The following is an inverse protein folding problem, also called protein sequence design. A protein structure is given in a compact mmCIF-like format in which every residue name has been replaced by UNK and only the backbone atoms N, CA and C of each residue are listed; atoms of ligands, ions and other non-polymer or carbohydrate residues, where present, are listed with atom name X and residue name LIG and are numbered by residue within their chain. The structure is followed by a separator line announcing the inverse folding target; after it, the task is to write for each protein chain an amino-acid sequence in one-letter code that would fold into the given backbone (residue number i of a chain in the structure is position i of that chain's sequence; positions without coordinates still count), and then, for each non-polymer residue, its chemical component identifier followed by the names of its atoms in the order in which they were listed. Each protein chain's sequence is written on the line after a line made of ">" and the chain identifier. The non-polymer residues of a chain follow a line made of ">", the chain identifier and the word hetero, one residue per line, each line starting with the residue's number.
data_IF_552662431093
#
_entry.id   IF_552662431093
#
_cell.length_a   1.000
_cell.length_b   1.000
_cell.length_c   1.000
_cell.angle_alpha   90.00
_cell.angle_beta   90.00
_cell.angle_gamma   90.00
#
_symmetry.space_group_name_H-M   'P 1'
#
loop_
_entity.id
_entity.type
_entity.pdbx_description
1 polymer ?
#
# COMPACT_ATOMS: atom_id res chain seq x y z
N UNK A 1 -0.05 2.37 -20.83
CA UNK A 1 0.09 2.60 -19.22
C UNK A 1 -0.72 1.38 -19.11
N UNK A 2 -0.03 0.49 -17.98
CA UNK A 2 -0.89 -0.34 -17.04
C UNK A 2 -1.20 0.07 -15.57
N UNK A 3 -2.10 0.11 -14.99
CA UNK A 3 -2.47 0.51 -13.63
C UNK A 3 -3.19 -1.18 -13.12
N UNK A 4 -1.98 -0.97 -11.80
CA UNK A 4 -2.33 -2.32 -10.90
C UNK A 4 -3.28 -1.68 -9.86
N UNK A 5 -4.36 -2.19 -9.12
CA UNK A 5 -4.80 -2.07 -8.04
C UNK A 5 -4.77 -3.18 -6.94
N UNK A 6 -4.16 -2.49 -5.80
CA UNK A 6 -3.97 -3.59 -4.83
C UNK A 6 -4.91 -3.66 -3.63
N UNK A 7 -5.72 -4.34 -3.08
CA UNK A 7 -6.92 -4.45 -1.82
C UNK A 7 -6.05 -4.78 -0.84
N UNK A 8 -5.40 -3.72 0.77
CA UNK A 8 -4.84 -4.30 0.99
C UNK A 8 -5.57 -3.87 2.83
N UNK A 9 -5.83 -5.75 3.05
CA UNK A 9 -6.74 -5.65 4.49
C UNK A 9 -5.89 -5.38 5.86
N UNK A 10 -6.02 -4.97 6.61
CA UNK A 10 -5.07 -4.44 7.86
C UNK A 10 -6.01 -4.87 8.99
N UNK A 11 -5.93 -5.68 9.86
CA UNK A 11 -6.34 -5.40 11.37
C UNK A 11 -5.65 -4.78 12.25
N UNK A 12 -6.99 -3.91 13.04
CA UNK A 12 -6.39 -2.97 14.09
C UNK A 12 -7.55 -3.57 15.08
N UNK A 13 -6.47 -3.75 16.89
CA UNK A 13 -7.05 -4.50 17.61
C UNK A 13 -6.40 -3.38 18.61
N UNK A 14 -7.97 -3.06 19.49
CA UNK A 14 -7.70 -1.74 20.86
C UNK A 14 -8.35 -2.72 21.75
N UNK A 15 -7.97 -2.01 23.02
CA UNK A 15 -8.38 -2.36 24.29
C UNK A 15 -9.70 -1.20 24.76
N UNK A 16 -10.42 -1.23 25.16
CA UNK A 16 -11.21 -0.18 25.93
C UNK A 16 -10.99 -0.65 27.41
N UNK A 17 -10.59 0.27 28.08
CA UNK A 17 -10.91 0.62 29.27
C UNK A 17 -11.74 1.04 30.27
N UNK A 18 -12.92 0.56 30.71
CA UNK A 18 -13.76 1.49 31.83
C UNK A 18 -13.35 2.36 33.21
N UNK A 19 -14.12 2.97 33.77
CA UNK A 19 -13.81 3.94 34.93
C UNK A 19 -13.62 2.74 35.99
N UNK A 20 -14.82 1.90 36.11
CA UNK A 20 -14.86 0.21 37.10
C UNK A 20 -13.14 -0.12 37.10
N UNK A 21 -11.96 0.31 36.21
CA UNK A 21 -11.15 -0.91 35.69
C UNK A 21 -11.75 -2.10 34.66
N UNK A 22 -12.84 -2.48 34.13
CA UNK A 22 -12.81 -3.07 32.96
C UNK A 22 -12.40 -3.54 31.53
N UNK A 23 -11.90 -4.13 30.94
CA UNK A 23 -11.27 -4.24 29.97
C UNK A 23 -12.20 -5.07 28.66
N UNK A 24 -11.95 -4.43 27.86
CA UNK A 24 -13.09 -4.92 26.20
C UNK A 24 -11.89 -4.89 25.38
N UNK A 25 -12.23 -6.00 24.73
CA UNK A 25 -10.78 -6.38 23.62
C UNK A 25 -11.90 -6.39 22.59
N UNK A 26 -11.38 -4.96 21.39
CA UNK A 26 -11.94 -4.93 19.84
C UNK A 26 -10.94 -5.41 19.11
N UNK A 27 -11.32 -5.50 17.62
CA UNK A 27 -10.63 -5.72 16.54
C UNK A 27 -11.70 -4.90 15.21
N UNK A 28 -10.87 -3.66 14.46
CA UNK A 28 -11.90 -3.42 13.61
C UNK A 28 -10.69 -4.30 12.37
N UNK A 29 -11.49 -4.41 10.85
CA UNK A 29 -11.03 -4.81 10.13
C UNK A 29 -11.19 -3.49 9.24
N UNK A 30 -10.07 -2.84 8.57
CA UNK A 30 -9.53 -1.49 7.82
C UNK A 30 -9.30 -2.45 6.58
N UNK A 31 -10.15 -2.16 5.44
CA UNK A 31 -9.74 -2.66 4.15
C UNK A 31 -9.14 -1.27 2.90
N UNK A 32 -7.92 -1.05 2.26
CA UNK A 32 -7.38 -0.17 2.06
C UNK A 32 -7.04 -0.37 0.62
N UNK A 33 -7.58 0.57 -0.68
CA UNK A 33 -7.15 0.00 -1.89
C UNK A 33 -6.39 1.38 -2.18
N UNK A 34 -4.81 0.83 -2.72
CA UNK A 34 -4.12 1.36 -3.26
C UNK A 34 -3.82 1.54 -5.37
N UNK A 35 -3.52 2.22 -5.86
CA UNK A 35 -3.02 2.51 -6.91
C UNK A 35 -1.92 2.36 -7.39
N UNK A 36 -0.99 1.38 -8.17
CA UNK A 36 0.57 1.42 -8.37
C UNK A 36 0.04 1.91 -10.32
N UNK A 37 1.03 2.64 -10.44
CA UNK A 37 1.48 2.86 -12.20
C UNK A 37 2.16 2.00 -12.74
N UNK A 38 2.60 1.18 -13.73
CA UNK A 38 3.57 0.26 -14.37
C UNK A 38 4.42 1.55 -15.11
N UNK A 39 5.39 1.94 -14.25
CA UNK A 39 6.05 2.84 -15.71
C UNK A 39 6.98 1.96 -15.94
N UNK A 40 7.32 1.94 -17.65
CA UNK A 40 8.03 1.50 -18.15
C UNK A 40 9.45 2.52 -18.28
N UNK A 41 10.08 2.06 -17.46
CA UNK A 41 11.60 3.18 -17.94
C UNK A 41 12.37 2.09 -19.04
N UNK A 42 11.65 2.36 -20.05
CA UNK A 42 12.42 2.29 -21.23
C UNK A 42 13.62 3.29 -21.07
N UNK A 43 14.93 2.66 -20.98
CA UNK A 43 15.87 3.34 -20.92
C UNK A 43 16.76 3.79 -22.00
N UNK A 44 16.65 5.30 -22.01
CA UNK A 44 17.18 5.70 -23.41
C UNK A 44 18.72 5.80 -23.78
N UNK A 45 19.45 5.07 -22.88
CA UNK A 45 20.90 5.13 -22.93
C UNK A 45 21.27 3.46 -24.38
N UNK A 46 20.19 3.68 -25.17
CA UNK A 46 20.38 3.11 -26.75
C UNK A 46 20.35 3.65 -27.58
N UNK A 47 20.76 4.84 -28.00
CA UNK A 47 20.95 5.96 -28.75
C UNK A 47 21.87 7.23 -29.29
N UNK A 48 23.28 6.81 -28.66
CA UNK A 48 24.35 7.32 -29.45
C UNK A 48 25.60 6.23 -30.30
N UNK A 49 24.94 6.17 -31.27
CA UNK A 49 26.37 5.68 -32.28
C UNK A 49 26.57 6.81 -32.34
N UNK A 50 27.74 7.51 -32.36
CA UNK A 50 28.68 8.36 -33.09
C UNK A 50 30.27 7.49 -32.83
N UNK A 51 30.14 6.60 -33.85
CA UNK A 51 31.89 6.46 -34.16
C UNK A 51 32.19 7.74 -34.94
N UNK A 52 33.48 8.25 -34.47
CA UNK A 52 34.37 9.00 -35.22
C UNK A 52 35.56 8.06 -36.47
#
# INVERSE_FOLDING_TARGET
>A
MKFFTTLRTKRLTYVLVSPDGSRQHGSLLIASVAQSVEQRTENPRVGSSILP
#
